data_IF_938761830187
#
_entry.id   IF_938761830187
#
_cell.length_a   1.000
_cell.length_b   1.000
_cell.length_c   1.000
_cell.angle_alpha   90.00
_cell.angle_beta   90.00
_cell.angle_gamma   90.00
#
_symmetry.space_group_name_H-M   'P 1'
#
loop_
_entity.id
_entity.type
_entity.pdbx_description
1 polymer ?
#
# COMPACT_ATOMS: atom_id res chain seq x y z
N UNK A 1 15.88 15.97 -2.54
CA UNK A 1 16.09 16.89 -3.95
C UNK A 1 14.73 16.86 -4.61
N UNK A 2 14.41 18.09 -5.09
CA UNK A 2 13.18 18.17 -5.65
C UNK A 2 13.18 18.35 -7.32
N UNK A 3 12.60 17.16 -7.52
CA UNK A 3 12.54 16.77 -9.35
C UNK A 3 11.61 17.94 -9.73
N UNK A 4 12.35 18.91 -10.53
CA UNK A 4 11.18 19.62 -11.31
C UNK A 4 10.36 18.96 -12.59
N UNK A 5 9.01 18.57 -12.33
CA UNK A 5 8.26 18.01 -13.04
C UNK A 5 7.67 18.94 -13.91
N UNK A 6 7.89 19.17 -15.73
CA UNK A 6 7.46 19.82 -16.64
C UNK A 6 5.82 18.96 -17.21
N UNK A 7 4.80 19.23 -17.25
CA UNK A 7 3.68 18.68 -17.52
C UNK A 7 2.80 19.86 -18.40
N UNK A 8 2.54 19.37 -19.96
CA UNK A 8 2.00 19.68 -21.12
C UNK A 8 0.78 19.53 -20.60
N UNK A 9 -0.32 20.40 -20.87
CA UNK A 9 -1.71 20.08 -20.79
C UNK A 9 -2.71 20.35 -21.52
N UNK A 10 -3.71 20.06 -21.99
CA UNK A 10 -4.18 20.33 -23.20
C UNK A 10 -5.59 21.85 -22.65
N UNK A 11 -5.38 23.32 -23.64
CA UNK A 11 -6.07 24.23 -22.67
C UNK A 11 -7.01 24.49 -22.38
N UNK A 12 -8.06 22.86 -22.31
CA UNK A 12 -9.50 22.88 -21.98
C UNK A 12 -9.11 22.82 -20.46
N UNK A 13 -7.92 21.81 -20.00
CA UNK A 13 -7.82 21.22 -18.97
C UNK A 13 -7.26 22.13 -18.13
N UNK A 14 -6.33 22.93 -18.78
CA UNK A 14 -6.09 23.61 -18.20
C UNK A 14 -6.65 25.14 -17.02
N UNK A 15 -7.97 25.55 -18.40
CA UNK A 15 -9.07 26.40 -17.63
C UNK A 15 -9.81 25.73 -16.43
N UNK A 16 -10.42 24.30 -16.66
CA UNK A 16 -10.86 23.65 -15.71
C UNK A 16 -10.13 24.07 -14.65
N UNK A 17 -8.80 23.84 -14.95
CA UNK A 17 -8.39 23.24 -13.52
C UNK A 17 -7.81 25.00 -12.73
N UNK A 18 -7.98 26.09 -13.45
CA UNK A 18 -7.77 27.69 -12.86
C UNK A 18 -8.95 27.81 -12.01
N UNK A 19 -9.87 27.35 -13.40
CA UNK A 19 -11.81 27.25 -12.37
C UNK A 19 -11.78 26.85 -11.22
N UNK A 20 -11.48 25.62 -10.80
CA UNK A 20 -11.29 24.70 -9.87
C UNK A 20 -10.70 25.02 -8.82
N UNK A 21 -9.26 25.70 -9.12
CA UNK A 21 -8.58 26.46 -8.23
C UNK A 21 -8.83 27.64 -7.39
N UNK A 22 -10.03 27.91 -8.42
CA UNK A 22 -10.72 29.49 -7.60
C UNK A 22 -11.92 29.27 -6.68
N UNK A 23 -13.27 28.18 -7.37
CA UNK A 23 -14.12 27.45 -6.63
C UNK A 23 -13.42 27.12 -5.30
N UNK A 24 -12.46 26.47 -5.47
CA UNK A 24 -11.99 25.43 -3.95
C UNK A 24 -10.84 26.69 -3.10
N UNK A 25 -10.70 28.06 -3.74
CA UNK A 25 -9.96 28.77 -3.10
C UNK A 25 -8.68 28.58 -2.66
N UNK A 26 -7.89 27.92 -3.35
CA UNK A 26 -6.59 27.62 -3.48
C UNK A 26 -5.84 28.67 -3.67
N UNK A 27 -4.54 28.95 -3.17
CA UNK A 27 -3.90 30.14 -3.05
C UNK A 27 -2.99 30.56 -4.46
N UNK A 28 -2.55 29.55 -5.04
CA UNK A 28 -2.49 29.11 -6.16
C UNK A 28 -2.25 27.77 -6.84
N UNK A 29 -2.55 27.21 -8.56
CA UNK A 29 -2.36 26.31 -9.21
C UNK A 29 -1.73 24.99 -9.00
N UNK A 30 -0.20 25.60 -8.43
CA UNK A 30 1.09 24.52 -8.36
C UNK A 30 0.33 23.65 -6.80
N UNK A 31 0.22 24.69 -5.77
CA UNK A 31 -0.75 24.10 -4.35
C UNK A 31 -1.78 23.10 -4.69
N UNK A 32 -3.22 23.74 -5.29
CA UNK A 32 -4.01 22.92 -6.01
C UNK A 32 -3.54 21.41 -6.62
N UNK A 33 -2.89 21.54 -7.60
CA UNK A 33 -2.30 20.54 -8.30
C UNK A 33 -1.24 19.16 -7.25
N UNK A 34 -0.85 19.70 -6.32
CA UNK A 34 0.04 19.24 -5.54
C UNK A 34 -0.76 18.31 -4.68
N UNK A 35 -1.82 19.15 -4.07
CA UNK A 35 -3.00 18.25 -2.99
C UNK A 35 -4.06 17.28 -3.89
N UNK A 36 -3.97 17.96 -5.11
CA UNK A 36 -4.69 16.47 -5.99
C UNK A 36 -4.01 15.61 -5.92
N UNK A 37 -2.65 15.62 -6.70
CA UNK A 37 -1.56 14.45 -6.67
C UNK A 37 -1.78 13.49 -5.49
N UNK A 38 -1.70 14.26 -4.31
CA UNK A 38 -1.28 13.59 -3.22
C UNK A 38 -2.39 12.61 -2.64
N UNK A 39 -3.75 13.36 -3.31
CA UNK A 39 -4.76 12.68 -2.50
C UNK A 39 -5.05 11.16 -3.25
N UNK A 40 -4.88 11.50 -4.99
CA UNK A 40 -4.63 10.49 -5.45
C UNK A 40 -3.78 9.46 -5.42
N UNK A 41 -2.59 9.63 -4.58
CA UNK A 41 -1.72 8.56 -4.51
C UNK A 41 -2.05 8.13 -3.24
N UNK A 42 -2.74 8.39 -2.13
CA UNK A 42 -3.03 8.31 -1.39
C UNK A 42 -4.66 6.85 -1.52
N UNK A 43 -4.84 7.41 -2.11
CA UNK A 43 -5.98 6.63 -3.08
C UNK A 43 -5.49 5.57 -3.74
N UNK A 44 -4.59 5.41 -4.21
CA UNK A 44 -4.05 4.40 -5.33
C UNK A 44 -2.94 3.89 -4.44
N UNK A 45 -2.32 3.69 -2.95
CA UNK A 45 -1.96 3.22 -2.44
C UNK A 45 -2.86 2.00 -1.13
N UNK A 46 -4.42 3.00 -1.04
CA UNK A 46 -5.20 2.51 -0.20
C UNK A 46 -5.80 1.29 -1.42
N UNK A 47 -6.20 0.99 -2.42
CA UNK A 47 -6.85 0.69 -3.30
C UNK A 47 -5.75 -0.70 -3.83
N UNK A 48 -4.43 -0.30 -4.06
CA UNK A 48 -3.38 -1.18 -3.60
C UNK A 48 -3.61 -2.44 -2.57
N UNK A 49 -3.63 -1.72 -1.47
CA UNK A 49 -3.34 -2.60 -0.03
C UNK A 49 -4.51 -3.44 0.01
N UNK A 50 -5.79 -2.71 -0.24
CA UNK A 50 -6.52 -3.78 -0.59
C UNK A 50 -6.76 -4.98 -1.80
N UNK A 51 -6.40 -4.36 -2.57
CA UNK A 51 -5.69 -5.43 -3.28
C UNK A 51 -5.00 -7.24 -2.81
N UNK A 52 -4.49 -6.01 -2.50
CA UNK A 52 -2.95 -7.52 -1.96
C UNK A 52 -3.59 -7.91 -0.57
N UNK A 53 -4.15 -7.30 0.01
CA UNK A 53 -5.07 -7.94 1.60
C UNK A 53 -6.40 -9.12 0.90
N UNK A 54 -7.13 -8.74 -0.36
CA UNK A 54 -7.91 -9.30 -0.43
C UNK A 54 -6.85 -11.25 -1.33
N UNK A 55 -5.84 -10.76 -2.00
CA UNK A 55 -5.19 -11.67 -2.35
C UNK A 55 -4.73 -12.69 -1.29
N UNK A 56 -3.77 -11.75 -0.03
CA UNK A 56 -3.56 -12.76 1.46
C UNK A 56 -4.58 -13.54 1.68
N UNK A 57 -5.53 -13.10 1.33
CA UNK A 57 -6.93 -13.90 2.41
C UNK A 57 -7.30 -15.20 1.19
N UNK A 58 -7.13 -15.01 0.49
CA UNK A 58 -7.32 -16.00 -0.90
C UNK A 58 -6.30 -16.97 -0.60
N UNK A 59 -5.05 -16.62 -0.46
CA UNK A 59 -4.19 -17.48 -0.08
C UNK A 59 -4.41 -18.29 0.91
N UNK A 60 -4.80 -17.59 2.18
CA UNK A 60 -4.71 -18.15 3.30
C UNK A 60 -6.50 -18.90 3.57
N UNK A 61 -7.19 -18.60 3.06
CA UNK A 61 -7.84 -19.64 2.37
C UNK A 61 -7.85 -20.86 1.80
N UNK A 62 -7.10 -20.64 0.98
CA UNK A 62 -6.68 -21.77 -0.32
C UNK A 62 -5.97 -23.02 0.10
N UNK A 63 -4.72 -22.44 1.32
CA UNK A 63 -3.99 -23.23 1.88
C UNK A 63 -4.80 -23.82 3.25
N UNK A 64 -5.81 -23.65 3.32
CA UNK A 64 -7.09 -24.64 4.31
C UNK A 64 -6.83 -23.55 5.73
N UNK A 65 -6.05 -22.19 6.00
CA UNK A 65 -6.15 -21.27 7.37
C UNK A 65 -4.41 -21.03 7.39
N UNK A 66 -4.23 -20.85 8.25
CA UNK A 66 -2.51 -20.72 8.63
C UNK A 66 -2.06 -22.35 8.60
N UNK A 67 -3.07 -23.22 9.40
CA UNK A 67 -2.90 -23.93 10.30
C UNK A 67 -2.14 -23.89 11.74
N UNK A 68 -2.12 -22.37 12.27
CA UNK A 68 -1.74 -22.43 13.51
C UNK A 68 -2.63 -23.06 14.52
N UNK A 69 -3.08 -23.57 14.56
CA UNK A 69 -4.52 -23.77 15.89
C UNK A 69 -5.58 -22.94 15.97
N UNK A 70 -6.70 -23.47 16.69
CA UNK A 70 -7.71 -22.39 17.43
C UNK A 70 -7.73 -21.96 18.35
N UNK A 71 -6.97 -22.08 19.82
CA UNK A 71 -6.14 -21.56 20.60
C UNK A 71 -4.95 -20.92 20.48
N UNK A 72 -5.12 -19.66 21.43
CA UNK A 72 -4.02 -19.08 21.87
C UNK A 72 -2.59 -19.37 21.70
N UNK A 73 -3.02 -20.71 22.87
CA UNK A 73 -1.94 -21.50 23.25
C UNK A 73 -1.23 -22.40 21.85
N UNK A 74 -1.87 -22.97 21.18
CA UNK A 74 -1.87 -23.60 20.05
C UNK A 74 -0.97 -22.66 18.91
N UNK A 75 -1.97 -21.30 18.74
CA UNK A 75 -1.10 -20.76 17.86
C UNK A 75 0.37 -20.50 18.46
N UNK A 76 0.68 -19.95 19.73
CA UNK A 76 2.04 -19.95 20.62
C UNK A 76 2.60 -20.92 20.13
N UNK A 77 2.24 -22.16 20.69
CA UNK A 77 3.04 -23.52 20.25
C UNK A 77 3.73 -23.77 18.66
N UNK A 78 2.45 -23.35 18.08
CA UNK A 78 3.02 -24.09 16.45
C UNK A 78 3.52 -22.65 15.79
N UNK A 79 3.80 -21.68 15.96
CA UNK A 79 4.72 -20.42 15.77
C UNK A 79 5.92 -21.04 16.36
N UNK A 80 6.45 -21.26 17.51
CA UNK A 80 7.55 -21.19 18.18
C UNK A 80 8.18 -22.65 17.22
N UNK A 81 7.44 -23.82 17.09
CA UNK A 81 7.59 -25.01 15.82
C UNK A 81 8.91 -24.48 14.46
N UNK A 82 7.46 -23.54 14.08
CA UNK A 82 7.63 -23.16 12.41
C UNK A 82 9.21 -22.02 13.10
N UNK A 83 9.72 -21.25 13.87
CA UNK A 83 10.77 -20.56 14.24
C UNK A 83 11.76 -21.34 14.35
N UNK A 84 11.73 -22.37 14.75
CA UNK A 84 13.06 -23.57 15.32
C UNK A 84 12.60 -24.42 14.04
N UNK A 85 11.85 -24.78 13.28
CA UNK A 85 12.12 -25.24 11.58
C UNK A 85 13.18 -24.02 10.72
N UNK A 86 12.59 -22.82 10.73
CA UNK A 86 13.16 -21.81 9.74
C UNK A 86 14.64 -21.64 10.57
N UNK A 87 14.94 -21.55 11.40
CA UNK A 87 16.01 -21.16 12.13
C UNK A 87 17.02 -22.57 12.06
N UNK A 88 16.92 -23.89 12.41
CA UNK A 88 17.59 -24.96 12.16
C UNK A 88 17.66 -25.13 10.28
N UNK A 89 16.71 -24.50 9.76
CA UNK A 89 17.19 -24.45 8.05
C UNK A 89 17.97 -23.47 7.50
N UNK A 90 17.61 -22.69 7.89
CA UNK A 90 18.67 -20.92 7.48
C UNK A 90 20.17 -20.95 7.98
N UNK A 91 20.04 -22.02 9.57
CA UNK A 91 21.62 -21.75 10.53
C UNK A 91 22.27 -23.46 10.19
N UNK A 92 21.61 -24.21 9.39
CA UNK A 92 22.14 -25.67 9.68
C UNK A 92 23.88 -25.57 8.37
N UNK A 93 23.48 -24.47 8.04
CA UNK A 93 24.92 -24.22 6.77
C UNK A 93 25.57 -23.57 7.46
N UNK A 94 25.85 -22.94 8.54
CA UNK A 94 26.46 -22.43 9.81
C UNK A 94 27.41 -23.28 10.96
N UNK A 95 27.29 -24.50 10.31
CA UNK A 95 28.28 -25.52 11.11
C UNK A 95 28.82 -26.70 10.31
#
# INVERSE_FOLDING_TARGET
MTQAIHWEVPDNLYRELVWAQKELEFPNLVDFIRQAVQRRLAEIKHEAWQRDFGRLQQQIRTSGGFGLGETKEEVIANLREIWRQVYEEEYAHLY
#
